data_IF_587338516199
#
_entry.id   IF_587338516199
#
_cell.length_a   1.000
_cell.length_b   1.000
_cell.length_c   1.000
_cell.angle_alpha   90.00
_cell.angle_beta   90.00
_cell.angle_gamma   90.00
#
_symmetry.space_group_name_H-M   'P 1'
#
loop_
_entity.id
_entity.type
_entity.pdbx_description
1 polymer ?
#
# COMPACT_ATOMS: atom_id res chain seq x y z
N UNK A 1 -29.88 -5.32 -22.67
CA UNK A 1 -28.74 -4.43 -23.19
C UNK A 1 -27.96 -4.75 -22.65
N UNK A 2 -26.13 -5.00 -22.37
CA UNK A 2 -25.39 -5.75 -22.04
C UNK A 2 -24.88 -5.01 -21.02
N UNK A 3 -24.73 -5.06 -19.51
CA UNK A 3 -24.27 -4.36 -18.56
C UNK A 3 -22.21 -4.78 -18.68
N UNK A 4 -22.02 -6.05 -18.85
CA UNK A 4 -20.85 -6.28 -19.74
C UNK A 4 -19.67 -5.29 -20.38
N UNK A 5 -20.54 -5.11 -21.87
CA UNK A 5 -20.03 -3.88 -22.37
C UNK A 5 -19.43 -2.94 -22.26
N UNK A 6 -20.54 -2.85 -21.54
CA UNK A 6 -20.03 -0.82 -20.58
C UNK A 6 -19.31 -1.07 -19.74
N UNK A 7 -18.64 -2.01 -18.91
CA UNK A 7 -18.01 -2.25 -18.11
C UNK A 7 -17.01 -2.25 -18.13
N UNK A 8 -16.17 -3.18 -20.08
CA UNK A 8 -15.22 -3.39 -20.59
C UNK A 8 -15.08 -1.83 -21.54
N UNK A 9 -15.71 -1.01 -21.89
CA UNK A 9 -15.26 -0.01 -22.18
C UNK A 9 -14.47 1.05 -21.16
N UNK A 10 -15.46 1.45 -20.09
CA UNK A 10 -14.93 1.84 -18.66
C UNK A 10 -13.30 1.33 -18.66
N UNK A 11 -13.64 0.50 -18.41
CA UNK A 11 -11.86 0.05 -17.99
C UNK A 11 -10.37 0.19 -19.27
N UNK A 12 -11.19 -0.10 -20.22
CA UNK A 12 -10.18 0.11 -21.23
C UNK A 12 -9.67 1.65 -21.50
N UNK A 13 -11.00 2.47 -21.34
CA UNK A 13 -10.52 3.91 -21.23
C UNK A 13 -9.92 4.48 -19.72
N UNK A 14 -10.17 4.08 -18.75
CA UNK A 14 -9.33 3.89 -17.47
C UNK A 14 -7.98 3.70 -17.34
N UNK A 15 -7.47 2.48 -18.27
CA UNK A 15 -6.32 2.25 -18.12
C UNK A 15 -5.69 2.98 -19.46
N UNK A 16 -5.97 3.14 -20.11
CA UNK A 16 -5.32 4.29 -21.47
C UNK A 16 -5.29 5.15 -20.97
N UNK A 17 -5.67 6.16 -19.90
CA UNK A 17 -5.83 7.34 -19.17
C UNK A 17 -4.53 7.32 -18.28
N UNK A 18 -4.64 6.22 -17.00
CA UNK A 18 -3.46 5.79 -16.58
C UNK A 18 -2.13 5.79 -17.00
N UNK A 19 -1.84 5.11 -18.55
CA UNK A 19 -0.78 5.03 -19.15
C UNK A 19 -0.25 6.91 -19.71
N UNK A 20 -0.92 7.93 -20.10
CA UNK A 20 -0.71 8.97 -20.17
C UNK A 20 -0.02 9.26 -19.50
N UNK A 21 -1.08 9.77 -17.87
CA UNK A 21 -0.28 9.99 -16.95
C UNK A 21 1.50 9.39 -16.47
N UNK A 22 1.14 7.67 -16.74
CA UNK A 22 2.55 7.39 -16.47
C UNK A 22 3.93 8.05 -17.26
N UNK A 23 3.15 8.23 -18.24
CA UNK A 23 4.24 8.85 -19.57
C UNK A 23 4.51 10.05 -19.08
N UNK A 24 3.80 10.96 -18.93
CA UNK A 24 3.41 12.36 -18.45
C UNK A 24 4.97 12.19 -16.96
N UNK A 25 4.56 11.64 -16.17
CA UNK A 25 4.97 11.79 -14.88
C UNK A 25 6.70 11.33 -15.25
N UNK A 26 6.77 9.94 -16.13
CA UNK A 26 8.09 9.71 -16.80
C UNK A 26 9.07 10.81 -17.47
N UNK A 27 8.30 11.79 -18.25
CA UNK A 27 8.90 12.63 -19.15
C UNK A 27 9.38 13.85 -18.31
N UNK A 28 9.22 14.41 -16.72
CA UNK A 28 9.41 15.28 -16.29
C UNK A 28 10.52 14.73 -15.30
N UNK A 29 11.22 13.80 -15.38
CA UNK A 29 12.34 12.82 -14.28
C UNK A 29 13.72 13.74 -15.45
N UNK A 30 13.17 14.04 -16.23
CA UNK A 30 14.66 14.64 -17.31
C UNK A 30 15.11 16.00 -17.82
N UNK A 31 14.72 16.44 -17.25
CA UNK A 31 14.83 18.13 -17.82
C UNK A 31 15.93 18.56 -16.14
N UNK A 32 16.69 18.86 -17.17
CA UNK A 32 18.02 20.15 -16.69
C UNK A 32 17.22 21.35 -16.09
N UNK A 33 17.19 21.06 -14.42
CA UNK A 33 16.98 22.10 -13.39
C UNK A 33 17.55 23.40 -13.72
N UNK A 34 18.53 23.10 -15.14
CA UNK A 34 19.47 24.74 -14.64
C UNK A 34 19.07 25.38 -15.77
N UNK A 35 18.11 25.56 -16.62
CA UNK A 35 17.58 26.34 -17.99
C UNK A 35 16.18 26.15 -17.74
N UNK A 36 15.62 25.89 -16.54
CA UNK A 36 14.08 25.75 -16.43
C UNK A 36 13.09 27.41 -16.19
N UNK A 37 12.11 27.32 -17.40
CA UNK A 37 11.49 28.70 -17.48
C UNK A 37 10.54 28.66 -16.41
N UNK A 38 10.24 29.64 -15.50
CA UNK A 38 9.30 30.03 -14.52
C UNK A 38 7.65 29.47 -15.15
N UNK A 39 7.41 28.96 -15.75
CA UNK A 39 6.17 28.68 -16.17
C UNK A 39 6.27 27.26 -16.43
N UNK A 40 7.33 26.39 -16.33
CA UNK A 40 7.72 24.95 -16.53
C UNK A 40 8.02 24.49 -14.98
N UNK A 41 8.72 25.34 -14.25
CA UNK A 41 9.17 25.01 -12.26
C UNK A 41 7.31 24.83 -11.95
N UNK A 42 6.73 25.75 -12.26
CA UNK A 42 5.10 25.86 -11.79
C UNK A 42 4.09 24.79 -12.31
N UNK A 43 4.27 24.39 -13.58
CA UNK A 43 3.49 23.22 -14.22
C UNK A 43 4.57 22.06 -13.40
N UNK A 44 5.50 21.75 -13.23
CA UNK A 44 5.62 20.97 -12.51
C UNK A 44 5.31 20.66 -10.82
N UNK A 45 5.25 21.95 -10.18
CA UNK A 45 4.70 21.64 -9.04
C UNK A 45 3.21 21.20 -9.02
N UNK A 46 3.02 22.12 -9.83
CA UNK A 46 1.51 22.02 -10.10
C UNK A 46 0.93 20.22 -10.07
N UNK A 47 1.56 19.25 -10.81
CA UNK A 47 1.74 17.85 -11.35
C UNK A 47 2.09 17.11 -10.29
N UNK A 48 3.18 17.60 -8.99
CA UNK A 48 3.49 16.87 -8.11
C UNK A 48 2.07 16.83 -6.87
N UNK A 49 1.29 18.23 -6.53
CA UNK A 49 0.38 18.12 -6.26
C UNK A 49 -0.94 17.85 -6.31
N UNK A 50 -1.28 17.46 -8.09
CA UNK A 50 -2.01 16.66 -8.23
C UNK A 50 -1.98 15.47 -8.36
N UNK A 51 -0.66 14.71 -8.62
CA UNK A 51 -0.67 13.40 -8.21
C UNK A 51 -0.66 13.27 -6.69
N UNK A 52 -0.29 14.22 -6.06
CA UNK A 52 -0.22 13.66 -4.68
C UNK A 52 -2.13 13.74 -4.26
N UNK A 53 -2.89 14.81 -4.41
CA UNK A 53 -4.57 14.41 -4.74
C UNK A 53 -5.07 13.52 -4.94
N UNK A 54 -4.63 12.79 -6.23
CA UNK A 54 -4.92 12.16 -7.12
C UNK A 54 -4.56 10.61 -6.26
N UNK A 55 -3.00 10.39 -5.65
CA UNK A 55 -2.84 9.56 -4.85
C UNK A 55 -3.53 9.39 -2.71
N UNK A 56 -4.24 10.50 -2.72
CA UNK A 56 -4.68 10.98 -1.75
C UNK A 56 -6.45 10.15 -1.72
N UNK A 57 -6.79 10.55 -2.59
CA UNK A 57 -8.14 10.21 -2.98
C UNK A 57 -8.29 9.04 -3.82
N UNK A 58 -7.18 8.05 -4.04
CA UNK A 58 -7.02 6.92 -4.45
C UNK A 58 -6.90 5.48 -3.49
N UNK A 59 -6.11 6.38 -2.50
CA UNK A 59 -5.74 5.75 -1.37
C UNK A 59 -6.88 5.30 -0.26
N UNK A 60 -7.74 5.85 -0.23
CA UNK A 60 -9.06 5.72 0.71
C UNK A 60 -9.80 4.39 -0.25
N UNK A 61 -10.05 4.22 -1.42
CA UNK A 61 -10.38 3.04 -2.08
C UNK A 61 -9.44 2.34 -1.82
N UNK A 62 -8.01 2.29 -2.29
CA UNK A 62 -6.80 1.27 -1.72
C UNK A 62 -6.93 0.54 -0.91
N UNK A 63 -7.25 1.45 0.67
CA UNK A 63 -7.67 1.02 1.94
C UNK A 63 -8.95 -0.07 1.87
N UNK A 64 -9.36 0.60 1.24
CA UNK A 64 -11.55 -0.45 1.33
C UNK A 64 -11.09 -2.17 0.34
N UNK A 65 -10.06 -1.69 -0.69
CA UNK A 65 -9.51 -2.99 -1.25
C UNK A 65 -8.78 -3.79 -0.14
N UNK A 66 -7.98 -3.50 0.28
CA UNK A 66 -7.16 -3.75 1.10
C UNK A 66 -8.05 -4.32 2.55
N UNK A 67 -8.98 -3.77 3.13
CA UNK A 67 -9.92 -4.16 4.41
C UNK A 67 -10.37 -5.37 3.65
N UNK A 68 -11.32 -5.06 2.73
CA UNK A 68 -11.78 -6.03 2.08
C UNK A 68 -11.11 -7.18 1.20
N UNK A 69 -9.88 -7.33 0.89
CA UNK A 69 -9.11 -8.73 0.78
C UNK A 69 -8.81 -9.17 2.31
N UNK A 70 -8.12 -8.48 3.13
CA UNK A 70 -8.21 -8.93 4.29
C UNK A 70 -9.52 -9.74 4.86
N UNK A 71 -10.19 -9.22 5.00
CA UNK A 71 -11.95 -9.66 5.19
C UNK A 71 -11.95 -11.47 4.53
N UNK A 72 -11.66 -11.29 3.20
CA UNK A 72 -11.79 -12.65 2.35
C UNK A 72 -10.79 -12.98 3.15
N UNK A 73 -9.50 -13.29 3.33
CA UNK A 73 -8.20 -13.92 3.75
C UNK A 73 -8.95 -14.55 5.42
N UNK A 74 -9.11 -13.54 5.73
CA UNK A 74 -10.00 -14.42 7.64
C UNK A 74 -10.85 -14.95 7.00
N UNK A 75 -11.66 -15.09 6.12
CA UNK A 75 -13.19 -15.88 5.98
C UNK A 75 -12.43 -17.14 5.72
N UNK A 76 -11.49 -17.15 4.69
CA UNK A 76 -10.84 -18.40 3.84
C UNK A 76 -10.00 -19.14 5.33
N UNK A 77 -9.15 -18.29 6.17
CA UNK A 77 -8.77 -18.81 6.88
C UNK A 77 -9.46 -19.44 8.04
N UNK A 78 -10.89 -18.87 8.51
CA UNK A 78 -11.79 -19.44 9.09
C UNK A 78 -12.50 -20.86 8.76
N UNK A 79 -12.69 -20.84 7.48
CA UNK A 79 -12.82 -22.05 6.73
C UNK A 79 -12.06 -23.18 6.80
N UNK A 80 -10.82 -22.93 6.69
CA UNK A 80 -9.92 -23.85 6.78
C UNK A 80 -9.80 -24.07 8.50
N UNK A 81 -9.97 -23.74 8.82
CA UNK A 81 -9.39 -24.42 10.59
C UNK A 81 -10.75 -24.98 10.73
N UNK A 82 -12.05 -24.42 10.22
CA UNK A 82 -13.45 -25.16 10.32
C UNK A 82 -13.29 -26.69 9.73
N UNK A 83 -12.90 -26.41 8.48
CA UNK A 83 -12.50 -28.11 7.87
C UNK A 83 -11.33 -28.98 8.56
N UNK A 84 -10.18 -28.06 9.02
CA UNK A 84 -9.77 -29.21 9.90
C UNK A 84 -10.41 -29.63 11.04
N UNK A 85 -11.12 -28.43 11.72
CA UNK A 85 -11.67 -29.51 12.85
C UNK A 85 -12.62 -30.56 12.57
N UNK A 86 -13.41 -30.67 11.92
CA UNK A 86 -14.21 -31.72 10.74
C UNK A 86 -13.63 -32.47 10.74
N UNK A 87 -12.06 -32.32 9.87
CA UNK A 87 -11.46 -34.06 9.96
C UNK A 87 -11.00 -34.77 10.84
N UNK A 88 -10.48 -33.91 11.71
CA UNK A 88 -9.75 -33.95 13.51
C UNK A 88 -10.67 -35.13 13.96
N UNK A 89 -12.14 -34.38 14.02
CA UNK A 89 -13.44 -34.91 14.95
C UNK A 89 -13.76 -36.52 14.35
N UNK A 90 -13.26 -36.73 12.73
CA UNK A 90 -13.79 -37.63 12.06
C UNK A 90 -12.78 -38.60 12.45
N UNK A 91 -11.25 -38.45 12.21
CA UNK A 91 -9.92 -39.26 12.55
C UNK A 91 -9.96 -39.72 13.60
N UNK A 92 -10.16 -38.97 15.13
CA UNK A 92 -10.63 -39.47 16.04
C UNK A 92 -11.62 -40.09 16.19
N UNK A 93 -12.97 -40.26 15.88
CA UNK A 93 -13.85 -40.68 16.00
C UNK A 93 -13.56 -42.38 15.32
N UNK A 94 -12.92 -42.63 14.45
CA UNK A 94 -12.42 -43.67 13.51
C UNK A 94 -11.24 -44.24 14.27
N UNK A 95 -10.55 -43.40 15.03
CA UNK A 95 -9.09 -44.25 15.81
C UNK A 95 -9.34 -44.59 16.80
N UNK A 96 -10.54 -43.92 17.56
CA UNK A 96 -10.38 -44.44 19.34
C UNK A 96 -11.36 -44.98 20.26
N UNK A 97 -12.46 -44.70 19.13
CA UNK A 97 -13.55 -45.32 19.86
C UNK A 97 -13.76 -44.62 21.57
N UNK A 98 -13.64 -43.56 21.56
CA UNK A 98 -13.28 -43.20 23.05
C UNK A 98 -14.57 -42.62 23.33
N UNK A 99 -14.91 -42.34 24.76
CA UNK A 99 -16.33 -41.37 25.08
C UNK A 99 -16.00 -40.20 24.49
N UNK A 100 -16.95 -39.05 24.14
CA UNK A 100 -16.82 -38.02 23.53
C UNK A 100 -16.32 -36.80 23.81
N UNK A 101 -16.29 -36.74 25.43
CA UNK A 101 -15.67 -35.55 26.19
C UNK A 101 -14.24 -35.92 26.24
N UNK A 102 -13.44 -36.83 26.15
CA UNK A 102 -12.06 -36.69 25.82
C UNK A 102 -11.43 -36.29 25.00
N UNK A 103 -12.61 -36.78 23.66
CA UNK A 103 -11.46 -36.22 22.06
C UNK A 103 -11.85 -34.71 21.74
N UNK A 104 -13.35 -34.13 23.12
CA UNK A 104 -13.26 -32.85 22.49
C UNK A 104 -11.96 -31.66 22.96
N UNK A 105 -11.83 -32.28 24.42
CA UNK A 105 -10.47 -31.88 25.04
C UNK A 105 -8.98 -32.12 24.71
N UNK A 106 -8.77 -32.86 23.98
CA UNK A 106 -7.66 -33.05 23.58
C UNK A 106 -7.64 -32.31 21.89
N UNK A 107 -8.42 -32.42 21.23
CA UNK A 107 -8.72 -31.72 19.73
C UNK A 107 -8.71 -29.69 20.40
N UNK A 108 -9.21 -29.41 21.15
CA UNK A 108 -9.15 -27.85 21.68
C UNK A 108 -7.32 -27.79 22.47
N UNK A 109 -6.78 -28.56 23.06
CA UNK A 109 -5.58 -27.97 23.57
C UNK A 109 -4.11 -28.41 22.12
N UNK A 110 -4.87 -29.04 21.87
CA UNK A 110 -3.87 -29.30 20.12
C UNK A 110 -3.91 -28.08 19.44
N UNK A 111 -4.86 -27.73 18.94
CA UNK A 111 -5.34 -26.11 18.48
C UNK A 111 -4.93 -25.25 19.39
N UNK A 112 -4.71 -25.25 20.89
CA UNK A 112 -3.88 -24.26 21.50
C UNK A 112 -2.83 -23.91 21.20
N UNK A 113 -1.92 -24.95 21.10
CA UNK A 113 -0.51 -25.60 21.03
C UNK A 113 -0.09 -25.34 19.87
N UNK A 114 -0.91 -25.34 18.76
CA UNK A 114 -0.73 -25.04 17.41
C UNK A 114 -0.33 -23.56 17.56
N UNK A 115 -1.62 -23.01 17.69
CA UNK A 115 -1.91 -21.55 17.54
C UNK A 115 -0.62 -20.62 18.25
N UNK A 116 -0.36 -21.40 19.70
CA UNK A 116 0.55 -20.82 20.52
C UNK A 116 2.35 -20.71 20.06
N UNK A 117 2.08 -22.02 19.32
CA UNK A 117 3.59 -22.08 18.32
C UNK A 117 3.59 -21.40 16.69
N UNK A 118 2.48 -21.19 16.09
CA UNK A 118 2.65 -19.95 15.54
C UNK A 118 3.01 -18.34 15.79
N UNK A 119 2.01 -18.35 16.73
CA UNK A 119 2.10 -16.65 17.10
C UNK A 119 3.56 -16.60 17.78
N UNK A 120 4.13 -17.49 18.64
CA UNK A 120 5.60 -17.07 18.87
C UNK A 120 6.26 -17.12 17.25
N UNK A 121 6.32 -18.19 16.19
CA UNK A 121 7.34 -17.83 15.61
C UNK A 121 7.18 -16.79 14.59
N UNK A 122 5.58 -16.11 14.64
CA UNK A 122 5.61 -14.85 14.00
C UNK A 122 6.47 -13.43 13.96
N UNK A 123 6.57 -13.89 15.92
CA UNK A 123 6.90 -12.76 16.70
C UNK A 123 8.20 -12.61 16.66
N UNK A 124 8.86 -14.07 16.05
CA UNK A 124 10.51 -13.78 16.22
C UNK A 124 11.01 -13.25 14.74
N UNK A 125 10.15 -13.95 13.59
CA UNK A 125 10.40 -13.21 12.14
C UNK A 125 9.56 -11.97 11.85
N UNK A 126 9.12 -11.81 12.68
CA UNK A 126 8.61 -10.29 12.44
C UNK A 126 9.60 -8.93 12.24
N UNK A 127 10.27 -8.76 13.59
CA UNK A 127 11.34 -8.16 13.52
C UNK A 127 12.31 -7.86 12.46
N UNK A 128 12.60 -8.95 12.40
CA UNK A 128 14.33 -9.60 10.98
C UNK A 128 13.49 -8.45 9.50
N UNK A 129 12.21 -9.10 9.09
CA UNK A 129 11.39 -8.31 8.07
C UNK A 129 10.97 -6.96 8.26
N UNK A 130 10.48 -6.44 9.32
CA UNK A 130 10.84 -4.83 9.49
C UNK A 130 11.99 -4.25 9.64
N UNK A 131 12.70 -4.82 10.37
CA UNK A 131 14.39 -4.12 10.07
C UNK A 131 15.26 -4.11 8.85
N UNK A 132 15.16 -4.34 8.03
CA UNK A 132 15.53 -5.07 6.37
C UNK A 132 14.50 -3.81 5.33
N UNK A 133 13.33 -3.48 5.72
CA UNK A 133 12.49 -2.85 5.32
C UNK A 133 12.57 -1.62 5.45
N UNK A 134 12.88 -0.89 7.31
CA UNK A 134 13.28 0.10 7.28
C UNK A 134 14.84 0.42 6.93
N UNK A 135 15.68 -0.53 6.60
CA UNK A 135 16.77 -0.39 6.22
C UNK A 135 16.82 0.16 4.77
N UNK A 136 16.21 -0.70 4.11
CA UNK A 136 15.96 -0.19 2.57
C UNK A 136 14.85 1.19 2.07
N UNK A 137 14.43 1.60 2.81
CA UNK A 137 13.61 2.37 2.53
C UNK A 137 14.12 3.80 2.83
N UNK A 138 15.32 3.50 4.27
CA UNK A 138 16.13 4.73 4.94
C UNK A 138 17.08 4.78 3.90
N UNK A 139 17.80 4.25 3.55
CA UNK A 139 18.79 4.45 2.01
C UNK A 139 18.30 4.70 0.92
N UNK A 140 17.20 4.90 0.51
CA UNK A 140 16.46 5.12 -0.81
C UNK A 140 16.14 6.42 -0.26
N UNK A 141 15.38 6.91 0.82
CA UNK A 141 15.07 8.26 1.23
C UNK A 141 16.25 9.16 1.14
N UNK A 142 17.68 8.85 1.95
CA UNK A 142 18.45 9.54 1.94
C UNK A 142 19.23 9.95 0.63
N UNK A 143 19.12 8.73 -0.68
CA UNK A 143 19.68 9.09 -1.70
C UNK A 143 18.88 10.28 -2.10
N UNK A 144 17.50 9.34 -2.00
CA UNK A 144 16.15 11.12 -2.73
C UNK A 144 16.98 12.30 -1.94
N UNK A 145 16.85 12.65 -0.69
CA UNK A 145 17.20 13.88 -0.06
C UNK A 145 18.37 14.30 -0.37
N UNK A 146 19.37 13.48 -1.07
CA UNK A 146 20.87 14.22 -1.36
C UNK A 146 21.19 14.88 -2.36
N UNK A 147 20.34 14.01 -3.64
CA UNK A 147 20.05 14.61 -4.73
C UNK A 147 19.20 15.82 -4.81
N UNK A 148 18.31 16.08 -3.69
CA UNK A 148 17.33 17.01 -3.80
C UNK A 148 18.35 18.11 -3.82
N UNK A 149 18.92 18.01 -2.58
CA UNK A 149 20.05 18.78 -1.35
C UNK A 149 20.88 19.67 -2.07
N UNK A 150 21.45 18.76 -3.58
CA UNK A 150 21.93 19.09 -3.91
C UNK A 150 21.53 19.91 -5.32
N UNK A 151 20.55 19.64 -6.00
CA UNK A 151 19.63 20.37 -6.73
C UNK A 151 19.52 22.00 -6.28
N UNK A 152 18.92 21.90 -5.17
CA UNK A 152 18.62 23.04 -4.26
C UNK A 152 19.59 24.21 -3.78
N UNK A 153 21.19 23.22 -3.51
CA UNK A 153 22.06 24.01 -3.74
C UNK A 153 22.33 24.88 -4.53
N UNK A 154 22.32 24.51 -6.05
CA UNK A 154 22.69 24.79 -7.43
C UNK A 154 21.84 26.24 -8.17
N UNK A 155 20.46 26.00 -7.53
CA UNK A 155 19.53 27.18 -7.74
C UNK A 155 20.21 28.24 -7.39
N UNK A 156 19.54 29.43 -8.10
CA UNK A 156 19.20 31.19 -7.73
C UNK A 156 18.36 31.04 -7.01
N UNK A 157 18.53 31.79 -5.61
CA UNK A 157 17.73 32.30 -4.62
C UNK A 157 16.49 33.06 -5.16
N UNK A 158 16.28 33.83 -6.48
CA UNK A 158 14.80 34.00 -7.51
C UNK A 158 14.08 32.53 -7.54
N UNK A 159 14.41 31.91 -7.89
CA UNK A 159 13.77 30.70 -7.77
C UNK A 159 13.60 29.24 -6.76
N UNK A 160 14.60 29.72 -5.90
CA UNK A 160 13.46 28.93 -4.42
C UNK A 160 12.61 29.87 -3.44
N UNK A 161 12.87 31.44 -3.88
CA UNK A 161 11.64 31.99 -3.70
C UNK A 161 10.38 31.86 -4.09
N UNK A 162 10.33 31.42 -5.32
CA UNK A 162 9.14 31.16 -6.18
C UNK A 162 8.96 30.14 -6.22
N UNK A 163 9.65 29.16 -5.36
CA UNK A 163 9.43 27.58 -5.40
C UNK A 163 8.27 27.38 -4.02
N UNK A 164 9.28 27.64 -3.09
CA UNK A 164 8.55 28.08 -1.68
C UNK A 164 6.89 28.81 -1.69
N UNK A 165 6.91 29.81 -2.18
CA UNK A 165 5.35 30.54 -2.22
C UNK A 165 4.56 29.38 -3.30
N UNK A 166 4.99 28.74 -4.05
CA UNK A 166 3.96 27.91 -4.98
C UNK A 166 3.88 26.50 -3.89
N UNK A 167 4.96 26.01 -3.21
CA UNK A 167 4.87 25.22 -2.30
C UNK A 167 3.84 25.57 -0.83
N UNK A 168 3.98 26.07 -0.85
CA UNK A 168 3.20 27.23 0.80
C UNK A 168 1.40 27.47 0.14
N UNK A 169 1.65 27.40 -1.39
CA UNK A 169 0.08 27.62 -1.45
C UNK A 169 -0.44 26.60 -2.06
N UNK A 170 0.32 25.64 -2.62
CA UNK A 170 -0.65 24.26 -2.44
C UNK A 170 -0.72 23.60 -1.57
N UNK A 171 0.41 24.13 0.15
CA UNK A 171 -0.48 23.50 0.78
C UNK A 171 -1.16 23.63 1.61
N UNK A 172 -1.22 25.45 1.17
CA UNK A 172 -2.63 26.02 2.00
C UNK A 172 -3.96 24.95 1.60
N UNK A 173 -3.75 25.26 0.15
CA UNK A 173 -5.04 24.56 -0.75
C UNK A 173 -5.47 23.00 0.20
N UNK A 174 -4.19 22.42 0.03
CA UNK A 174 -4.34 21.04 0.56
C UNK A 174 -5.15 21.07 1.89
N UNK A 175 -4.72 21.91 3.01
CA UNK A 175 -5.14 21.68 4.34
C UNK A 175 -6.34 22.00 4.04
N UNK A 176 -6.90 23.27 3.09
CA UNK A 176 -8.47 23.42 3.25
C UNK A 176 -9.46 22.77 2.34
N UNK A 177 -8.32 21.55 1.68
CA UNK A 177 -9.53 20.75 0.91
C UNK A 177 -9.88 19.33 2.39
N UNK A 178 -8.56 19.18 3.01
CA UNK A 178 -8.89 17.86 3.84
C UNK A 178 -9.73 18.40 4.86
N UNK A 179 -9.48 19.49 5.61
CA UNK A 179 -10.36 20.15 6.97
C UNK A 179 -11.25 20.37 6.32
#
# INVERSE_FOLDING_TARGET
MPVESLLIIKNKMLCRQFKHFLKITAFIKHDDKKLESDQQMLLRVCIKFLTLIFFILVFDSLLDLFLSLLDIVIHLTHLMIEAIEYLLVLFLQFSINTTSQQSETIIVNTAIITALFLAYRLILVAPRLSIRFKRNLRAAWLRHIRREACCWRAMSIGHKIKCVSAYSFGTAFLLLFIG
#
